data_IF_465677711520
#
_entry.id   IF_465677711520
#
_cell.length_a   1.000
_cell.length_b   1.000
_cell.length_c   1.000
_cell.angle_alpha   90.00
_cell.angle_beta   90.00
_cell.angle_gamma   90.00
#
_symmetry.space_group_name_H-M   'P 1'
#
loop_
_entity.id
_entity.type
_entity.pdbx_description
1 polymer ?
#
# COMPACT_ATOMS: atom_id res chain seq x y z
N UNK A 1 30.49 -2.38 37.29
CA UNK A 1 31.20 -1.05 36.58
C UNK A 1 31.70 -1.59 35.38
N UNK A 2 32.30 -1.97 34.94
CA UNK A 2 33.18 -2.51 33.34
C UNK A 2 32.28 -3.04 32.94
N UNK A 3 31.10 -3.74 33.20
CA UNK A 3 30.06 -4.63 32.38
C UNK A 3 28.93 -3.82 31.98
N UNK A 4 28.79 -2.58 32.55
CA UNK A 4 27.66 -1.71 32.33
C UNK A 4 27.93 -0.69 31.15
N UNK A 5 29.60 -0.18 31.30
CA UNK A 5 30.12 0.44 30.54
C UNK A 5 30.68 -0.27 29.15
N UNK A 6 31.01 -1.47 28.86
CA UNK A 6 30.77 -2.47 27.91
C UNK A 6 28.96 -2.06 27.10
N UNK A 7 28.24 -2.37 27.98
CA UNK A 7 26.58 -2.86 27.71
C UNK A 7 26.63 -1.59 26.55
N UNK A 8 27.15 -0.25 27.37
CA UNK A 8 26.56 1.14 27.07
C UNK A 8 27.24 1.16 25.82
N UNK A 9 28.52 0.99 25.55
CA UNK A 9 29.52 1.16 24.20
C UNK A 9 28.87 0.34 22.75
N UNK A 10 28.59 -0.57 23.59
CA UNK A 10 28.10 -1.68 22.59
C UNK A 10 26.47 -1.09 21.95
N UNK A 11 25.45 -0.93 22.47
CA UNK A 11 24.26 0.10 22.68
C UNK A 11 24.35 1.30 21.61
N UNK A 12 25.45 2.09 21.73
CA UNK A 12 25.83 3.15 21.33
C UNK A 12 25.83 2.72 19.40
N UNK A 13 27.65 2.05 19.48
CA UNK A 13 27.70 1.33 18.48
C UNK A 13 26.48 0.60 17.46
N UNK A 14 25.85 -0.11 18.29
CA UNK A 14 24.10 -0.66 17.53
C UNK A 14 23.69 0.50 17.08
N UNK A 15 23.50 1.59 17.61
CA UNK A 15 22.56 2.52 17.24
C UNK A 15 23.35 3.63 16.10
N UNK A 16 24.39 3.28 16.05
CA UNK A 16 25.41 4.44 15.22
C UNK A 16 25.36 3.20 13.88
N UNK A 17 25.18 2.14 14.05
CA UNK A 17 25.47 0.77 12.57
C UNK A 17 23.69 1.21 11.95
N UNK A 18 22.73 1.21 12.98
CA UNK A 18 21.12 1.50 12.25
C UNK A 18 21.03 3.03 11.56
N UNK A 19 21.75 3.49 12.10
CA UNK A 19 21.63 5.13 11.58
C UNK A 19 22.31 5.45 10.19
N UNK A 20 23.59 4.69 10.31
CA UNK A 20 24.53 4.90 9.20
C UNK A 20 23.54 3.80 7.78
N UNK A 21 23.24 2.97 8.26
CA UNK A 21 22.44 1.88 7.18
C UNK A 21 23.98 1.22 6.49
N UNK A 22 24.63 0.59 7.32
CA UNK A 22 25.82 0.10 7.64
C UNK A 22 25.41 -1.28 8.23
N UNK A 23 25.57 -2.67 7.48
CA UNK A 23 25.03 -3.97 8.40
C UNK A 23 27.09 -4.32 8.82
N UNK A 24 27.77 -3.62 8.99
CA UNK A 24 28.92 -3.95 9.68
C UNK A 24 29.25 -3.45 11.53
N UNK A 25 28.93 -4.12 12.22
CA UNK A 25 28.81 -3.99 13.45
C UNK A 25 30.00 -4.53 13.53
N UNK A 26 31.30 -3.81 13.70
CA UNK A 26 32.45 -4.46 14.01
C UNK A 26 32.43 -4.73 15.41
N UNK A 27 32.57 -5.53 15.90
CA UNK A 27 33.12 -6.50 17.08
C UNK A 27 33.77 -7.98 16.30
N UNK A 28 34.88 -8.11 17.14
CA UNK A 28 35.60 -8.93 17.06
C UNK A 28 35.07 -10.22 17.57
N UNK A 29 34.72 -11.13 16.21
CA UNK A 29 34.69 -12.93 16.12
C UNK A 29 33.22 -12.91 16.50
N UNK A 30 32.18 -11.68 16.45
CA UNK A 30 30.86 -12.56 16.27
C UNK A 30 30.25 -11.33 15.50
N UNK A 31 28.73 -12.46 14.66
CA UNK A 31 27.75 -11.95 13.54
C UNK A 31 26.27 -11.80 14.15
N UNK A 32 25.76 -10.87 13.90
CA UNK A 32 24.04 -10.57 14.49
C UNK A 32 23.75 -12.00 14.75
N UNK A 33 24.42 -13.40 13.45
CA UNK A 33 23.67 -14.73 13.47
C UNK A 33 23.70 -15.33 14.94
N UNK A 34 25.06 -14.88 15.70
CA UNK A 34 25.37 -15.48 16.79
C UNK A 34 24.32 -15.17 18.24
N UNK A 35 23.50 -14.22 18.10
CA UNK A 35 22.33 -14.27 18.66
C UNK A 35 21.25 -15.21 19.14
N UNK A 36 20.92 -15.53 19.86
CA UNK A 36 19.53 -16.62 20.09
C UNK A 36 18.99 -15.75 21.11
N UNK A 37 17.74 -15.74 21.12
CA UNK A 37 16.61 -15.10 21.89
C UNK A 37 15.88 -16.36 22.62
N UNK A 38 15.75 -16.80 23.54
CA UNK A 38 15.14 -18.07 23.91
C UNK A 38 14.00 -17.14 24.47
N UNK A 39 12.42 -18.03 24.04
CA UNK A 39 11.51 -17.58 24.14
C UNK A 39 10.90 -18.76 25.74
N UNK A 40 11.08 -17.57 26.30
CA UNK A 40 9.94 -18.79 27.33
C UNK A 40 9.09 -19.41 27.21
N UNK A 41 8.87 -20.23 27.47
CA UNK A 41 7.70 -21.49 27.45
C UNK A 41 7.11 -21.66 29.04
N UNK A 42 5.56 -21.74 28.52
CA UNK A 42 5.12 -21.91 29.65
C UNK A 42 4.54 -23.37 29.20
N UNK A 43 5.01 -24.46 30.63
CA UNK A 43 5.07 -25.84 30.63
C UNK A 43 3.21 -25.78 30.29
N UNK A 44 3.73 -27.25 29.66
CA UNK A 44 2.56 -28.31 30.04
C UNK A 44 2.95 -30.26 29.71
N UNK A 45 3.21 -30.57 30.25
CA UNK A 45 3.73 -32.08 30.54
C UNK A 45 2.50 -33.12 29.90
N UNK A 46 3.03 -33.51 29.20
CA UNK A 46 3.09 -35.40 29.29
C UNK A 46 4.03 -36.61 28.38
N UNK A 47 5.05 -36.74 29.58
CA UNK A 47 5.71 -38.33 29.17
C UNK A 47 4.69 -39.22 29.02
N UNK A 48 4.64 -40.45 28.71
CA UNK A 48 5.63 -41.18 28.33
C UNK A 48 4.89 -42.65 27.69
N UNK A 49 5.54 -43.05 26.79
CA UNK A 49 5.49 -44.63 26.50
C UNK A 49 6.02 -45.53 25.24
N UNK A 50 6.70 -46.26 24.89
CA UNK A 50 7.16 -46.59 24.07
C UNK A 50 6.62 -48.36 23.40
N UNK A 51 6.92 -48.66 22.31
CA UNK A 51 7.21 -49.76 21.61
C UNK A 51 5.57 -50.33 21.18
N UNK A 52 5.94 -50.66 19.79
CA UNK A 52 6.66 -51.92 19.46
C UNK A 52 5.40 -52.41 18.13
N UNK A 53 6.44 -52.91 16.97
CA UNK A 53 6.20 -53.27 15.56
C UNK A 53 4.85 -54.27 15.48
N UNK A 54 3.77 -54.28 14.41
CA UNK A 54 3.62 -55.69 13.98
C UNK A 54 2.48 -55.13 12.87
N UNK A 55 2.66 -55.67 11.65
CA UNK A 55 2.32 -56.67 10.66
C UNK A 55 1.19 -55.51 9.73
N UNK A 56 1.66 -55.86 8.31
CA UNK A 56 0.68 -55.16 7.05
C UNK A 56 -0.64 -56.01 7.22
N UNK A 57 -1.43 -54.91 6.93
CA UNK A 57 -2.95 -55.61 6.09
C UNK A 57 -2.68 -54.49 4.35
N UNK A 58 -2.76 -54.96 3.24
CA UNK A 58 -3.35 -54.78 2.49
C UNK A 58 -5.06 -54.71 2.51
N UNK A 59 -5.03 -53.47 1.61
CA UNK A 59 -7.01 -53.37 1.23
C UNK A 59 -7.87 -52.24 1.97
N UNK A 60 -7.11 -50.71 2.06
CA UNK A 60 -7.91 -49.80 2.08
C UNK A 60 -8.33 -49.10 0.88
N UNK A 61 -9.64 -49.15 -0.30
CA UNK A 61 -9.23 -48.08 -1.26
C UNK A 61 -9.45 -46.74 -0.48
N UNK A 62 -8.53 -46.15 -0.95
CA UNK A 62 -8.17 -45.08 -0.10
C UNK A 62 -8.76 -43.95 -0.54
N UNK A 63 -10.00 -43.39 0.11
CA UNK A 63 -11.02 -42.69 -0.50
C UNK A 63 -10.16 -40.93 -0.67
N UNK A 64 -10.36 -40.35 -1.85
CA UNK A 64 -9.67 -39.13 -2.48
C UNK A 64 -10.58 -38.28 -1.27
N UNK A 65 -8.09 -37.93 -0.64
CA UNK A 65 -8.32 -36.90 0.16
C UNK A 65 -8.77 -35.57 -0.84
N UNK A 66 -9.55 -34.81 -0.19
CA UNK A 66 -9.40 -33.70 -1.34
C UNK A 66 -8.62 -32.92 -1.30
N UNK A 67 -7.72 -32.62 -2.32
CA UNK A 67 -6.49 -32.01 -2.61
C UNK A 67 -6.59 -30.96 -1.88
N UNK A 68 -5.40 -30.37 -0.69
CA UNK A 68 -5.46 -29.40 0.13
C UNK A 68 -5.66 -28.11 -1.00
N UNK A 69 -6.81 -27.51 -0.19
CA UNK A 69 -7.25 -26.23 -0.76
C UNK A 69 -6.12 -25.50 -1.51
N UNK A 70 -5.67 -24.43 -1.99
CA UNK A 70 -4.58 -23.90 -2.33
C UNK A 70 -4.84 -22.71 -1.62
N UNK A 71 -3.81 -22.46 -0.30
CA UNK A 71 -3.96 -21.47 0.48
C UNK A 71 -4.13 -20.14 0.09
N UNK A 72 -4.93 -18.96 0.79
CA UNK A 72 -5.03 -18.03 0.11
C UNK A 72 -4.07 -17.06 -0.34
N UNK A 73 -3.56 -16.48 -1.53
CA UNK A 73 -3.25 -15.53 -2.05
C UNK A 73 -2.34 -14.91 -0.86
N UNK A 74 -1.04 -14.58 -1.29
CA UNK A 74 -0.85 -13.40 -0.24
C UNK A 74 -0.55 -12.27 -0.93
N UNK A 75 -0.51 -10.88 -0.55
CA UNK A 75 -0.01 -9.95 -1.44
C UNK A 75 1.43 -9.95 -1.47
N UNK A 76 2.05 -9.61 -2.51
CA UNK A 76 4.03 -9.44 -2.83
C UNK A 76 4.75 -8.61 -1.99
N UNK A 77 4.13 -7.65 -0.98
CA UNK A 77 4.27 -6.28 -0.51
C UNK A 77 3.64 -6.88 0.91
N UNK A 78 4.60 -6.70 1.44
CA UNK A 78 4.43 -7.06 3.18
C UNK A 78 3.75 -5.43 3.65
N UNK A 79 3.20 -6.01 4.93
CA UNK A 79 2.44 -4.84 5.70
C UNK A 79 3.51 -3.98 6.82
N UNK A 80 3.17 -2.86 7.08
CA UNK A 80 3.76 -1.57 7.82
C UNK A 80 5.18 -2.83 8.96
N UNK A 81 4.61 -3.61 8.97
CA UNK A 81 5.34 -4.20 10.27
C UNK A 81 6.47 -5.40 9.55
N UNK A 82 6.05 -5.80 8.23
CA UNK A 82 7.24 -6.17 7.69
C UNK A 82 6.33 -7.96 7.62
N UNK A 83 5.31 -8.19 7.78
CA UNK A 83 4.13 -9.54 7.77
C UNK A 83 3.31 -9.39 6.53
N UNK A 84 3.23 -11.05 6.17
CA UNK A 84 2.73 -11.23 4.71
C UNK A 84 1.32 -11.24 4.74
N UNK A 85 0.56 -10.23 4.08
CA UNK A 85 -1.01 -9.73 3.82
C UNK A 85 -1.55 -10.93 2.97
N UNK A 86 -2.58 -11.88 3.87
CA UNK A 86 -3.16 -12.80 3.07
C UNK A 86 -4.42 -12.04 2.04
N UNK A 87 -4.45 -12.03 1.48
CA UNK A 87 -5.96 -11.59 0.33
C UNK A 87 -7.05 -12.68 0.47
N UNK A 88 -8.29 -12.47 0.95
CA UNK A 88 -9.09 -13.11 1.17
C UNK A 88 -10.22 -13.16 0.38
N UNK A 89 -10.30 -12.22 -0.65
CA UNK A 89 -10.89 -11.55 -1.75
C UNK A 89 -10.32 -11.09 -3.11
N UNK A 90 -9.32 -11.64 -3.67
CA UNK A 90 -8.48 -11.29 -4.53
C UNK A 90 -9.37 -10.40 -6.17
N UNK A 91 -8.90 -9.29 -6.02
CA UNK A 91 -9.54 -8.97 -7.53
C UNK A 91 -8.99 -9.57 -8.61
N UNK A 92 -9.82 -9.75 -10.26
CA UNK A 92 -9.84 -10.01 -11.25
C UNK A 92 -9.14 -9.10 -12.11
N UNK A 93 -7.93 -9.16 -12.92
CA UNK A 93 -7.37 -8.25 -13.55
C UNK A 93 -8.25 -8.53 -14.94
N UNK A 94 -7.89 -7.55 -15.61
CA UNK A 94 -8.06 -7.34 -16.88
C UNK A 94 -7.58 -7.80 -18.08
N UNK A 95 -7.36 -7.98 -19.40
CA UNK A 95 -6.96 -8.13 -20.49
C UNK A 95 -5.83 -6.89 -21.19
N UNK A 96 -4.68 -7.17 -21.22
CA UNK A 96 -3.89 -6.15 -21.27
C UNK A 96 -4.65 -5.43 -22.75
N UNK A 97 -5.83 -6.10 -23.47
CA UNK A 97 -5.94 -4.67 -23.91
C UNK A 97 -7.05 -3.85 -23.68
N UNK A 98 -7.66 -4.07 -22.75
CA UNK A 98 -8.35 -3.51 -21.82
C UNK A 98 -8.01 -1.78 -21.79
N UNK A 99 -6.19 -1.80 -21.41
CA UNK A 99 -5.62 -0.41 -21.23
C UNK A 99 -5.90 0.36 -22.30
N UNK A 100 -5.69 0.10 -23.25
CA UNK A 100 -5.46 0.60 -24.84
C UNK A 100 -7.04 1.06 -25.22
N UNK A 101 -8.03 1.02 -24.40
CA UNK A 101 -9.59 1.29 -24.68
C UNK A 101 -10.38 2.59 -23.99
N UNK A 102 -10.41 3.76 -24.40
CA UNK A 102 -10.78 4.13 -23.50
C UNK A 102 -11.94 4.46 -22.73
N UNK A 103 -12.67 3.25 -23.23
CA UNK A 103 -14.42 3.11 -22.94
C UNK A 103 -14.54 2.11 -22.20
N UNK A 104 -13.38 1.73 -22.27
CA UNK A 104 -13.22 0.35 -20.99
C UNK A 104 -12.55 0.55 -19.53
N UNK A 105 -12.90 -0.15 -18.35
CA UNK A 105 -12.50 -0.15 -17.39
C UNK A 105 -11.06 -1.68 -17.49
N UNK A 106 -9.70 -0.71 -17.41
CA UNK A 106 -8.41 -1.99 -16.86
C UNK A 106 -7.91 -2.07 -15.53
N UNK A 107 -7.84 -2.79 -15.25
CA UNK A 107 -7.76 -3.69 -13.45
C UNK A 107 -6.40 -4.51 -13.58
N UNK A 108 -5.64 -4.16 -12.94
CA UNK A 108 -4.06 -4.37 -12.33
C UNK A 108 -4.20 -5.32 -11.16
N UNK A 109 -3.69 -6.21 -10.74
CA UNK A 109 -3.52 -6.64 -9.27
C UNK A 109 -1.83 -6.50 -9.36
N UNK A 110 -1.47 -6.77 -8.46
CA UNK A 110 0.08 -7.31 -7.77
C UNK A 110 1.03 -7.66 -8.64
N UNK A 111 1.45 -6.87 -8.89
CA UNK A 111 3.13 -7.74 -10.31
C UNK A 111 2.25 -8.19 -11.32
N UNK A 112 0.99 -7.93 -11.64
CA UNK A 112 0.33 -8.10 -12.79
C UNK A 112 0.80 -7.84 -14.24
N UNK A 113 0.63 -8.53 -15.26
CA UNK A 113 1.23 -7.70 -16.59
C UNK A 113 0.42 -6.22 -16.88
N UNK A 114 1.75 -5.02 -17.40
CA UNK A 114 1.14 -3.89 -17.57
C UNK A 114 1.84 -3.73 -19.34
N UNK A 115 0.93 -2.87 -19.66
CA UNK A 115 1.51 -2.35 -21.37
C UNK A 115 2.65 -1.39 -21.17
N UNK A 116 3.39 -0.96 -22.12
CA UNK A 116 4.79 -0.57 -22.08
C UNK A 116 4.66 1.10 -21.34
N UNK A 117 3.67 1.96 -21.67
CA UNK A 117 2.76 3.20 -21.90
C UNK A 117 1.61 2.92 -21.87
N UNK A 118 1.02 4.35 -21.38
CA UNK A 118 -0.26 4.63 -22.08
C UNK A 118 -0.45 6.22 -21.92
N UNK A 119 -1.10 6.94 -22.98
CA UNK A 119 -0.89 8.03 -23.59
C UNK A 119 0.30 8.86 -23.38
N UNK A 120 1.22 8.16 -23.74
CA UNK A 120 2.97 9.21 -24.06
C UNK A 120 3.63 8.72 -22.51
N UNK A 121 2.73 8.45 -21.57
CA UNK A 121 3.27 8.13 -20.40
C UNK A 121 3.87 6.59 -19.72
N UNK A 122 5.16 6.37 -19.99
CA UNK A 122 5.78 4.66 -19.90
C UNK A 122 5.49 4.18 -18.52
N UNK A 123 4.66 2.91 -18.55
CA UNK A 123 4.89 2.02 -16.98
C UNK A 123 5.99 2.20 -16.42
N UNK A 124 6.64 2.87 -15.70
CA UNK A 124 8.06 2.20 -14.88
C UNK A 124 7.85 2.19 -13.63
N UNK A 125 8.75 1.47 -12.45
CA UNK A 125 8.56 1.65 -11.30
C UNK A 125 9.18 3.24 -11.03
N UNK A 126 8.43 4.18 -9.90
CA UNK A 126 9.18 5.49 -9.46
C UNK A 126 10.65 5.00 -8.74
N UNK A 127 11.44 4.52 -9.70
CA UNK A 127 12.84 4.06 -8.25
C UNK A 127 13.52 5.20 -7.69
N UNK A 128 13.75 6.71 -8.07
CA UNK A 128 13.51 7.49 -7.15
C UNK A 128 12.73 7.77 -6.49
N UNK A 129 11.49 7.18 -5.97
CA UNK A 129 10.51 7.78 -4.93
C UNK A 129 11.41 7.86 -3.80
N UNK A 130 10.79 9.53 -2.76
CA UNK A 130 11.11 9.43 -1.67
C UNK A 130 10.79 8.10 -0.86
N UNK A 131 12.15 8.09 0.23
CA UNK A 131 11.99 7.16 1.27
C UNK A 131 11.73 7.41 2.63
N UNK A 132 11.86 8.74 2.95
CA UNK A 132 11.67 9.54 4.08
C UNK A 132 10.70 10.52 4.07
N UNK A 133 10.51 10.94 5.20
CA UNK A 133 8.96 11.58 5.77
C UNK A 133 9.86 13.40 4.84
N UNK A 134 11.25 13.70 4.81
CA UNK A 134 11.72 15.05 4.21
C UNK A 134 11.88 15.04 3.03
N UNK A 135 12.15 13.77 2.36
CA UNK A 135 12.02 13.39 1.10
C UNK A 135 11.03 13.56 0.49
N UNK A 136 10.05 13.32 0.87
CA UNK A 136 8.11 13.40 0.95
C UNK A 136 7.77 14.51 1.10
N UNK A 137 7.96 15.43 2.16
CA UNK A 137 7.67 16.63 2.12
C UNK A 137 8.18 17.92 0.64
N UNK A 138 9.35 17.62 0.24
CA UNK A 138 9.53 18.21 -1.03
C UNK A 138 9.96 17.29 -2.30
N UNK A 139 9.02 16.57 -2.54
CA UNK A 139 8.66 15.43 -3.43
C UNK A 139 8.24 16.70 -4.56
N UNK A 140 9.00 16.33 -5.71
CA UNK A 140 8.27 16.86 -6.99
C UNK A 140 6.92 16.41 -7.51
N UNK A 141 6.12 17.38 -7.88
CA UNK A 141 4.80 17.47 -8.57
C UNK A 141 4.05 18.36 -7.59
N UNK A 142 4.57 18.93 -6.32
CA UNK A 142 3.24 19.69 -5.56
C UNK A 142 2.86 21.33 -6.73
N UNK A 143 1.97 21.70 -6.53
CA UNK A 143 1.96 22.77 -7.26
C UNK A 143 2.16 24.07 -6.07
N UNK A 144 3.24 24.94 -6.29
CA UNK A 144 3.48 25.76 -5.57
C UNK A 144 2.51 27.01 -5.33
N UNK A 145 1.95 27.23 -6.43
CA UNK A 145 1.32 28.72 -6.72
C UNK A 145 -0.65 28.26 -6.04
N UNK A 146 -0.88 26.97 -5.83
CA UNK A 146 -2.06 26.63 -6.01
C UNK A 146 -2.18 27.94 -4.82
N UNK A 147 -3.67 28.40 -4.75
CA UNK A 147 -4.35 28.74 -3.67
C UNK A 147 -4.88 27.74 -3.14
N UNK A 148 -5.46 27.32 -1.89
CA UNK A 148 -6.09 26.45 -1.37
C UNK A 148 -6.92 26.71 -0.39
N UNK A 149 -8.20 26.48 -0.13
CA UNK A 149 -9.35 27.29 1.04
C UNK A 149 -8.39 26.59 2.24
N UNK A 150 -8.86 27.26 3.22
CA UNK A 150 -8.30 26.61 4.43
C UNK A 150 -9.14 25.33 5.09
N UNK A 151 -8.45 24.15 5.00
CA UNK A 151 -9.26 23.27 5.50
C UNK A 151 -9.61 23.01 7.29
N UNK A 152 -11.07 22.97 6.98
CA UNK A 152 -11.89 22.68 8.64
C UNK A 152 -11.92 21.38 8.73
N UNK A 153 -11.11 21.19 9.82
CA UNK A 153 -11.06 19.86 10.47
C UNK A 153 -12.01 19.52 11.48
N UNK A 154 -12.95 18.50 11.26
CA UNK A 154 -14.14 18.56 12.14
C UNK A 154 -13.07 18.39 13.74
N UNK A 155 -14.45 18.85 14.84
CA UNK A 155 -13.51 18.24 16.24
C UNK A 155 -13.42 16.45 16.00
N UNK A 156 -12.67 16.14 16.66
CA UNK A 156 -12.35 15.20 17.18
C UNK A 156 -11.63 14.25 15.50
N UNK A 157 -11.07 14.95 14.66
CA UNK A 157 -10.55 13.92 13.55
C UNK A 157 -9.31 14.80 13.09
N UNK A 158 -9.13 13.85 12.34
CA UNK A 158 -7.24 13.85 12.02
C UNK A 158 -7.66 14.68 10.45
N UNK A 159 -6.44 15.78 10.12
CA UNK A 159 -6.34 15.77 8.54
C UNK A 159 -5.69 14.41 8.10
N UNK A 160 -6.17 14.84 6.49
CA UNK A 160 -5.52 13.64 5.64
C UNK A 160 -5.76 14.73 4.09
N UNK A 161 -5.02 13.53 3.49
CA UNK A 161 -4.74 14.21 1.86
C UNK A 161 -5.54 12.66 0.97
N UNK A 162 -5.44 13.23 -0.25
CA UNK A 162 -5.62 12.06 -1.48
C UNK A 162 -5.77 12.92 -2.77
N UNK A 163 -5.81 11.97 -3.56
CA UNK A 163 -5.58 12.25 -5.07
C UNK A 163 -6.80 11.78 -6.08
N UNK A 164 -7.38 12.59 -7.06
CA UNK A 164 -7.72 12.06 -8.08
C UNK A 164 -6.94 12.04 -9.08
N UNK A 165 -6.56 11.25 -9.90
CA UNK A 165 -5.72 11.39 -10.77
C UNK A 165 -6.15 10.65 -12.27
N UNK A 166 -6.56 11.72 -13.21
CA UNK A 166 -6.61 11.77 -14.16
C UNK A 166 -6.45 11.50 -15.54
N UNK A 167 -5.90 10.65 -16.51
CA UNK A 167 -5.47 10.45 -17.91
C UNK A 167 -6.09 11.18 -18.76
N UNK A 168 -5.27 11.53 -19.40
CA UNK A 168 -5.84 12.44 -20.89
C UNK A 168 -7.03 12.27 -21.80
N UNK A 169 -6.98 11.07 -21.79
CA UNK A 169 -8.54 10.15 -21.84
C UNK A 169 -9.74 10.37 -20.91
N UNK A 170 -9.48 10.81 -20.23
CA UNK A 170 -10.70 11.10 -19.74
C UNK A 170 -10.76 10.23 -18.56
N UNK A 171 -10.05 9.07 -18.23
CA UNK A 171 -10.01 7.67 -17.39
C UNK A 171 -9.43 8.26 -16.08
N UNK A 172 -9.71 7.76 -14.91
CA UNK A 172 -9.91 8.08 -13.77
C UNK A 172 -9.08 6.85 -12.81
N UNK A 173 -7.69 6.86 -12.27
CA UNK A 173 -7.38 5.75 -11.32
C UNK A 173 -8.09 5.94 -9.85
N UNK A 174 -8.28 4.73 -9.46
CA UNK A 174 -8.64 4.29 -8.05
C UNK A 174 -8.16 2.94 -7.66
N UNK A 175 -8.16 2.83 -6.18
CA UNK A 175 -7.90 1.73 -5.32
C UNK A 175 -8.79 0.60 -5.38
N UNK A 176 -8.73 -0.39 -5.23
CA UNK A 176 -8.50 -1.20 -4.13
C UNK A 176 -8.52 -2.21 -2.79
N UNK A 177 -8.86 -1.34 -1.85
CA UNK A 177 -7.89 -1.82 -0.74
C UNK A 177 -8.06 -3.35 -0.45
N UNK A 178 -7.00 -3.85 0.09
CA UNK A 178 -6.60 -5.09 0.25
C UNK A 178 -7.98 -5.21 1.56
N UNK A 179 -8.33 -6.45 0.98
CA UNK A 179 -9.72 -7.29 1.88
C UNK A 179 -10.33 -6.40 2.19
N UNK A 180 -11.06 -5.22 1.23
CA UNK A 180 -11.94 -3.92 1.43
C UNK A 180 -11.82 -3.30 2.40
N UNK A 181 -10.46 -2.91 3.33
CA UNK A 181 -10.43 -1.98 4.32
C UNK A 181 -10.84 -0.45 4.19
N UNK A 182 -12.09 -0.61 5.63
CA UNK A 182 -12.77 1.01 5.84
C UNK A 182 -14.07 0.47 5.13
N UNK A 183 -14.26 -0.63 4.67
CA UNK A 183 -15.52 -0.51 3.96
C UNK A 183 -15.85 -0.50 2.52
N UNK A 184 -14.80 0.04 1.93
CA UNK A 184 -14.67 0.52 0.41
C UNK A 184 -13.92 -0.68 0.08
N UNK A 185 -15.08 -0.68 -1.31
CA UNK A 185 -14.53 -1.74 -2.74
C UNK A 185 -13.88 -0.89 -3.38
N UNK A 186 -13.71 0.17 -3.61
CA UNK A 186 -12.62 0.50 -4.45
C UNK A 186 -13.02 2.30 -3.82
N UNK A 187 -12.06 3.23 -3.94
CA UNK A 187 -11.84 4.47 -3.66
C UNK A 187 -10.52 5.03 -3.95
N UNK A 188 -10.32 6.82 -3.90
CA UNK A 188 -9.45 7.32 -4.29
C UNK A 188 -7.97 6.79 -3.36
N UNK A 189 -6.89 6.69 -3.85
CA UNK A 189 -6.03 6.80 -2.91
C UNK A 189 -5.74 8.11 -1.88
N UNK A 190 -5.60 7.99 -0.71
CA UNK A 190 -5.63 8.66 0.68
C UNK A 190 -5.09 8.39 2.10
N UNK A 191 -4.45 9.42 2.43
CA UNK A 191 -3.93 8.65 3.98
C UNK A 191 -3.65 10.06 4.80
N UNK A 192 -3.73 9.88 5.99
CA UNK A 192 -3.14 11.00 7.15
C UNK A 192 -2.22 11.82 6.90
N UNK A 193 -2.56 13.03 7.00
CA UNK A 193 -1.26 13.96 7.43
C UNK A 193 -0.14 13.47 8.63
N UNK A 194 0.55 13.99 8.50
CA UNK A 194 1.79 12.96 9.14
C UNK A 194 1.92 14.44 10.35
N UNK A 195 2.53 13.85 11.51
CA UNK A 195 2.45 14.49 12.76
C UNK A 195 3.22 15.79 12.42
N UNK A 196 4.49 16.06 11.10
CA UNK A 196 4.95 16.93 11.25
C UNK A 196 5.11 17.84 10.74
N UNK A 197 3.87 18.03 9.94
CA UNK A 197 2.72 18.66 9.46
C UNK A 197 3.28 18.99 7.96
N UNK A 198 3.29 17.67 6.85
CA UNK A 198 3.73 17.65 5.29
C UNK A 198 2.41 18.34 4.91
N UNK A 199 3.03 19.29 3.80
CA UNK A 199 2.12 19.71 3.05
C UNK A 199 1.02 19.06 2.69
N UNK A 200 -0.01 19.30 2.35
CA UNK A 200 -1.17 18.21 2.20
C UNK A 200 -1.19 17.50 0.57
N UNK A 201 -0.92 17.97 -0.11
CA UNK A 201 -0.26 18.16 -1.58
C UNK A 201 0.98 16.70 -1.71
N UNK A 202 2.16 17.04 -0.92
CA UNK A 202 2.93 16.05 -0.57
C UNK A 202 2.58 14.97 0.15
N UNK A 203 1.51 14.93 0.66
CA UNK A 203 0.70 13.62 1.44
C UNK A 203 -0.23 12.67 0.43
N UNK A 204 -0.71 14.00 -0.36
CA UNK A 204 -1.50 12.82 -1.73
C UNK A 204 -1.20 12.38 -2.80
N UNK A 205 0.67 13.22 -3.17
CA UNK A 205 1.49 12.67 -3.72
C UNK A 205 1.99 11.16 -3.59
N UNK A 206 2.57 10.95 -1.92
CA UNK A 206 3.17 9.91 -1.28
C UNK A 206 1.73 8.59 -1.35
N UNK A 207 0.27 9.04 -0.85
CA UNK A 207 -0.89 8.36 -1.18
C UNK A 207 -0.65 7.82 -2.34
N UNK A 208 -0.61 8.00 -3.60
CA UNK A 208 -1.05 7.67 -4.69
C UNK A 208 -0.06 7.05 -5.71
N UNK A 209 1.05 7.43 -4.79
CA UNK A 209 2.59 6.21 -4.78
C UNK A 209 2.22 5.01 -4.00
N UNK A 210 1.99 4.82 -2.83
CA UNK A 210 1.85 3.76 -2.02
C UNK A 210 0.74 3.08 -2.13
N UNK A 211 -0.51 3.86 -2.10
CA UNK A 211 -1.43 2.62 -2.54
C UNK A 211 -1.56 2.47 -3.74
N UNK A 212 -1.44 2.74 -5.00
CA UNK A 212 -1.85 3.13 -6.44
C UNK A 212 -0.66 3.12 -7.30
N UNK A 213 1.05 2.87 -6.59
CA UNK A 213 1.93 2.90 -7.57
C UNK A 213 2.34 3.89 -8.38
N UNK A 214 1.63 4.75 -8.30
CA UNK A 214 1.51 5.77 -9.26
C UNK A 214 2.55 7.41 -9.07
N UNK A 215 3.25 7.80 -10.14
CA UNK A 215 3.91 9.09 -9.64
C UNK A 215 3.31 9.71 -10.46
N UNK A 216 2.95 10.96 -9.93
CA UNK A 216 1.76 11.97 -10.12
C UNK A 216 2.13 13.48 -9.68
N UNK A 217 1.62 14.86 -10.22
CA UNK A 217 1.81 15.91 -10.31
C UNK A 217 0.00 16.58 -10.31
N UNK A 218 0.23 17.50 -9.39
CA UNK A 218 -1.17 18.06 -8.91
C UNK A 218 -1.01 19.02 -9.62
N UNK A 219 -2.34 18.96 -9.95
CA UNK A 219 -3.00 20.25 -10.98
C UNK A 219 -3.86 21.41 -10.49
N UNK A 220 -4.83 20.59 -9.52
CA UNK A 220 -6.00 21.67 -8.67
C UNK A 220 -6.23 21.00 -7.22
N UNK A 221 -7.08 21.83 -6.58
CA UNK A 221 -8.13 21.53 -5.61
C UNK A 221 -9.16 20.88 -5.87
N UNK A 222 -9.69 19.94 -5.79
CA UNK A 222 -10.92 19.01 -5.94
C UNK A 222 -12.00 19.85 -4.62
N UNK A 223 -11.70 18.98 -3.54
CA UNK A 223 -12.89 19.49 -2.76
C UNK A 223 -11.99 18.47 -1.08
N UNK A 224 -13.03 18.80 0.37
CA UNK A 224 -12.55 18.64 1.04
C UNK A 224 -13.90 17.77 1.06
N UNK A 225 -13.50 16.80 1.66
CA UNK A 225 -14.32 15.38 2.38
C UNK A 225 -14.26 15.08 3.37
N UNK A 226 -15.41 15.08 4.23
CA UNK A 226 -16.01 14.67 5.69
C UNK A 226 -15.75 12.59 5.46
N UNK A 227 -14.82 12.34 6.40
CA UNK A 227 -14.70 10.68 6.54
C UNK A 227 -14.78 10.82 7.80
N UNK A 228 -14.45 9.24 8.63
CA UNK A 228 -15.20 8.77 9.75
C UNK A 228 -14.44 9.79 10.45
N UNK A 229 -12.90 9.38 10.28
CA UNK A 229 -12.00 9.95 11.33
C UNK A 229 -11.11 10.76 11.16
N UNK A 230 -11.64 11.41 9.27
CA UNK A 230 -10.78 12.30 9.11
C UNK A 230 -11.44 13.74 8.17
N UNK A 231 -10.92 14.61 8.09
CA UNK A 231 -11.20 15.49 7.16
C UNK A 231 -10.39 15.10 5.71
N UNK A 232 -10.51 14.81 5.16
CA UNK A 232 -9.75 14.78 3.82
C UNK A 232 -9.88 15.35 2.95
N UNK A 233 -8.74 16.17 2.62
CA UNK A 233 -8.51 16.93 0.87
C UNK A 233 -7.95 16.04 -0.38
N UNK A 234 -8.70 16.52 -1.44
CA UNK A 234 -8.50 15.92 -2.67
C UNK A 234 -8.29 16.94 -3.45
N UNK A 235 -6.95 16.84 -3.85
CA UNK A 235 -6.41 17.06 -5.30
C UNK A 235 -7.09 16.40 -6.67
N UNK A 236 -6.87 17.30 -7.64
CA UNK A 236 -6.74 16.96 -9.13
C UNK A 236 -5.12 16.62 -9.38
N UNK A 237 -5.27 15.60 -10.02
CA UNK A 237 -3.58 15.52 -10.55
C UNK A 237 -3.48 14.62 -11.54
N UNK A 238 -2.61 14.38 -12.59
CA UNK A 238 -2.08 14.30 -13.94
C UNK A 238 -0.72 13.17 -13.74
N UNK A 239 -0.95 11.89 -13.84
CA UNK A 239 0.26 10.64 -14.22
C UNK A 239 1.25 11.24 -14.99
N UNK A 240 2.40 11.31 -14.05
CA UNK A 240 3.76 11.66 -14.81
C UNK A 240 4.65 10.40 -14.88
N UNK A 241 4.28 9.63 -14.05
CA UNK A 241 5.19 8.24 -14.14
C UNK A 241 4.51 6.83 -13.16
N UNK A 242 5.39 6.17 -12.36
CA UNK A 242 4.80 5.09 -11.81
C UNK A 242 4.28 3.94 -12.53
N UNK A 243 4.40 2.82 -11.87
CA UNK A 243 3.35 1.62 -12.45
C UNK A 243 2.49 0.98 -11.55
N UNK A 244 0.87 0.98 -11.61
CA UNK A 244 -0.03 0.89 -11.21
C UNK A 244 0.40 -1.04 -10.70
N UNK A 245 1.20 -1.58 -11.66
CA UNK A 245 1.13 -3.16 -11.18
C UNK A 245 2.26 -2.80 -9.53
N UNK A 246 2.82 -1.84 -9.03
CA UNK A 246 3.85 -1.73 -7.80
C UNK A 246 3.21 -1.26 -6.81
N UNK A 247 1.80 -1.34 -6.75
CA UNK A 247 1.26 -0.86 -5.36
C UNK A 247 1.16 -1.55 -4.11
N UNK A 248 1.53 -1.07 -3.26
CA UNK A 248 1.63 -1.00 -1.86
C UNK A 248 0.70 -2.51 -1.00
N UNK A 249 0.76 -2.80 -0.26
CA UNK A 249 -0.05 -3.94 0.40
C UNK A 249 -1.13 -3.10 0.92
N UNK A 250 -1.63 -1.97 0.88
CA UNK A 250 -2.83 -1.65 1.13
C UNK A 250 -3.73 -1.89 0.49
N UNK A 251 -3.60 -2.18 -0.91
CA UNK A 251 -4.50 -2.41 -2.18
C UNK A 251 -3.96 -3.68 -2.59
N UNK A 252 -5.08 -4.15 -3.26
CA UNK A 252 -5.05 -5.35 -3.98
C UNK A 252 -5.28 -5.65 -5.34
N UNK A 253 -5.55 -4.77 -5.70
CA UNK A 253 -5.59 -3.87 -7.50
C UNK A 253 -5.79 -2.48 -7.71
N UNK A 254 -5.62 -1.98 -8.58
CA UNK A 254 -5.58 -0.52 -9.13
C UNK A 254 -6.54 -0.42 -10.91
N UNK A 255 -7.42 0.53 -10.86
CA UNK A 255 -8.07 0.54 -12.01
C UNK A 255 -8.01 1.74 -12.22
N UNK A 256 -8.00 1.93 -13.78
CA UNK A 256 -8.11 2.93 -14.58
C UNK A 256 -9.85 2.80 -15.16
N UNK A 257 -10.58 3.82 -14.65
CA UNK A 257 -11.92 3.72 -14.80
C UNK A 257 -12.57 4.96 -15.45
N UNK A 258 -13.30 4.97 -16.76
CA UNK A 258 -14.14 6.01 -17.85
C UNK A 258 -14.94 6.58 -16.18
N UNK A 259 -14.62 7.68 -16.10
CA UNK A 259 -15.64 8.82 -15.63
C UNK A 259 -17.03 8.65 -15.66
N UNK A 260 -17.90 7.96 -16.61
CA UNK A 260 -18.89 7.55 -16.40
C UNK A 260 -19.36 6.44 -16.01
N UNK A 261 -18.32 5.56 -15.46
CA UNK A 261 -18.39 4.37 -15.31
C UNK A 261 -17.96 4.44 -13.39
N UNK A 262 -17.42 5.38 -13.15
CA UNK A 262 -16.50 5.81 -11.39
C UNK A 262 -17.90 5.49 -10.50
N UNK A 263 -19.24 6.16 -10.66
CA UNK A 263 -20.10 5.89 -10.26
C UNK A 263 -20.74 4.35 -9.21
N UNK A 264 -20.26 3.24 -10.45
CA UNK A 264 -20.39 1.94 -10.17
C UNK A 264 -19.29 1.23 -9.19
N UNK A 265 -18.35 1.76 -9.60
CA UNK A 265 -17.13 1.54 -8.25
C UNK A 265 -16.75 2.11 -7.10
N UNK A 266 -17.05 3.39 -7.07
CA UNK A 266 -17.21 4.21 -6.20
C UNK A 266 -18.50 4.30 -5.04
N UNK A 267 -18.80 2.63 -4.74
CA UNK A 267 -20.19 2.92 -3.99
C UNK A 267 -20.48 3.03 -2.44
N UNK A 268 -19.54 3.56 -1.98
CA UNK A 268 -19.01 4.20 -0.64
C UNK A 268 -19.66 5.94 -0.76
N UNK A 269 -20.53 5.85 0.39
CA UNK A 269 -21.37 7.27 0.73
C UNK A 269 -20.19 7.74 0.40
N UNK A 270 -19.41 8.26 1.13
CA UNK A 270 -18.20 9.61 1.44
C UNK A 270 -17.59 9.55 0.44
N UNK A 271 -17.80 9.22 -0.77
CA UNK A 271 -16.97 9.03 -1.94
C UNK A 271 -18.09 10.15 -3.40
N UNK A 272 -19.49 10.07 -2.81
CA UNK A 272 -20.35 10.67 -3.17
C UNK A 272 -20.03 12.10 -3.65
N UNK A 273 -19.79 13.19 -2.86
CA UNK A 273 -19.13 14.11 -2.73
C UNK A 273 -18.16 14.96 -3.79
N UNK A 274 -17.04 13.58 -3.65
CA UNK A 274 -16.09 14.06 -4.82
C UNK A 274 -16.65 13.41 -6.28
N UNK A 275 -17.52 12.84 -6.56
CA UNK A 275 -17.63 12.00 -7.81
C UNK A 275 -18.79 13.67 -8.51
N UNK A 276 -19.20 14.05 -7.35
CA UNK A 276 -20.11 15.42 -7.75
C UNK A 276 -19.58 16.50 -7.88
N UNK A 277 -17.84 16.78 -7.33
CA UNK A 277 -17.11 17.59 -7.40
C UNK A 277 -16.12 17.55 -8.94
N UNK A 278 -16.20 16.37 -9.43
CA UNK A 278 -15.17 15.94 -10.49
C UNK A 278 -15.90 15.81 -11.83
N UNK A 279 -17.67 15.65 -11.70
CA UNK A 279 -18.43 15.97 -12.66
C UNK A 279 -19.31 17.35 -12.84
N UNK A 280 -18.70 18.05 -11.74
CA UNK A 280 -18.57 19.95 -12.00
C UNK A 280 -17.13 20.61 -12.14
N UNK A 281 -16.09 19.62 -12.53
CA UNK A 281 -14.85 19.84 -13.21
C UNK A 281 -14.30 20.14 -14.63
N UNK A 282 -14.16 20.67 -15.42
CA UNK A 282 -14.44 20.95 -16.26
C UNK A 282 -13.34 19.76 -16.92
N UNK A 283 -13.37 19.36 -18.53
CA UNK A 283 -12.40 18.43 -18.79
C UNK A 283 -11.10 19.13 -19.15
#
# INVERSE_FOLDING_TARGET
>A
MEVLLERLQALEAFVAAVLLGTNTVYMPGRTLKDYVWERAAAEAETDEDECEECAVDEDDPRADEPEPEPGLPLHPRLDEHGKPVKIKHPSTPTKLGAWHDAHQSATVIPDGPMPTQLNGVSFAPWSDAPTTLIGWKNVPGQMGDLVEPVLQVGLGKHAAAGVVVEEVDGRVWIVHPSNGFGGYSATFPKGRADALGSHLQAVAIREAHEEAGLQVQITGFLADSQRTMTTTRYYLARRVGGNPADMGWESQAVSLVPRAALASFLTNSKDAPLLKALLMSPD
#
